data_IF_674201077322
#
_entry.id   IF_674201077322
#
_cell.length_a   1.000
_cell.length_b   1.000
_cell.length_c   1.000
_cell.angle_alpha   90.00
_cell.angle_beta   90.00
_cell.angle_gamma   90.00
#
_symmetry.space_group_name_H-M   'P 1'
#
loop_
_entity.id
_entity.type
_entity.pdbx_description
1 polymer ?
#
# COMPACT_ATOMS: atom_id res chain seq x y z
N UNK A 1 49.53 -58.77 -28.53
CA UNK A 1 49.42 -57.65 -27.00
C UNK A 1 49.79 -56.42 -27.66
N UNK A 2 48.26 -55.69 -27.32
CA UNK A 2 48.22 -53.88 -27.24
C UNK A 2 47.23 -53.84 -26.94
N UNK A 3 46.97 -53.50 -25.42
CA UNK A 3 45.81 -52.88 -24.96
C UNK A 3 45.31 -51.40 -25.06
N UNK A 4 43.89 -50.64 -25.90
CA UNK A 4 43.50 -49.18 -25.56
C UNK A 4 42.06 -49.46 -25.66
N UNK A 5 41.56 -49.05 -23.91
CA UNK A 5 40.99 -47.71 -23.44
C UNK A 5 39.81 -47.49 -23.97
N UNK A 6 38.92 -48.39 -23.25
CA UNK A 6 37.49 -47.07 -23.49
C UNK A 6 37.03 -45.85 -22.75
N UNK A 7 36.46 -45.15 -23.36
CA UNK A 7 36.13 -43.39 -22.79
C UNK A 7 34.54 -43.70 -22.35
N UNK A 8 34.43 -43.56 -21.54
CA UNK A 8 32.96 -43.24 -20.50
C UNK A 8 32.21 -41.80 -21.75
N UNK A 9 31.29 -41.97 -22.16
CA UNK A 9 30.48 -40.27 -22.65
C UNK A 9 29.71 -39.80 -21.26
N UNK A 10 30.07 -38.72 -20.82
CA UNK A 10 29.76 -38.51 -19.63
C UNK A 10 28.02 -37.92 -19.88
N UNK A 11 27.08 -38.13 -18.84
CA UNK A 11 25.77 -37.32 -18.71
C UNK A 11 25.98 -35.88 -19.04
N UNK A 12 24.96 -35.53 -19.87
CA UNK A 12 24.39 -33.94 -19.25
C UNK A 12 23.05 -33.67 -19.21
N UNK A 13 23.16 -34.34 -18.01
CA UNK A 13 21.65 -33.26 -16.96
C UNK A 13 22.05 -32.14 -17.18
N UNK A 14 20.69 -31.04 -17.95
CA UNK A 14 20.53 -30.18 -18.27
C UNK A 14 19.83 -29.43 -17.15
N UNK A 15 21.01 -28.71 -15.52
CA UNK A 15 20.90 -28.12 -14.83
C UNK A 15 20.32 -26.56 -15.12
N UNK A 16 18.53 -26.68 -15.25
CA UNK A 16 18.26 -25.58 -15.62
C UNK A 16 18.29 -24.27 -14.25
N UNK A 17 19.26 -23.33 -14.32
CA UNK A 17 19.31 -22.57 -13.51
C UNK A 17 18.08 -21.12 -13.67
N UNK A 18 17.63 -22.04 -12.38
CA UNK A 18 16.59 -20.32 -11.88
C UNK A 18 16.53 -19.25 -11.40
N UNK A 19 17.28 -17.75 -12.37
CA UNK A 19 17.60 -17.19 -11.86
C UNK A 19 16.25 -16.12 -11.51
N UNK A 20 16.72 -16.31 -10.22
CA UNK A 20 15.37 -15.46 -9.44
C UNK A 20 15.32 -13.89 -9.70
N UNK A 21 14.47 -13.25 -10.64
CA UNK A 21 14.29 -12.11 -10.94
C UNK A 21 13.48 -11.07 -9.74
N UNK A 22 13.62 -10.65 -8.97
CA UNK A 22 13.90 -9.76 -8.06
C UNK A 22 12.76 -8.81 -8.61
N UNK A 23 11.68 -8.66 -8.76
CA UNK A 23 10.83 -7.86 -8.76
C UNK A 23 10.86 -6.70 -8.04
N UNK A 24 11.49 -5.71 -8.37
CA UNK A 24 11.60 -4.46 -8.13
C UNK A 24 10.53 -3.65 -7.73
N UNK A 25 9.52 -4.28 -6.41
CA UNK A 25 7.91 -3.59 -6.09
C UNK A 25 8.59 -2.37 -6.46
N UNK A 26 7.62 -1.66 -7.48
CA UNK A 26 6.93 -0.37 -7.36
C UNK A 26 6.59 0.05 -6.27
N UNK A 27 6.65 1.71 -5.59
CA UNK A 27 5.49 1.94 -4.73
C UNK A 27 4.25 2.19 -5.65
N UNK A 28 3.10 1.92 -4.61
CA UNK A 28 1.70 1.79 -5.44
C UNK A 28 0.29 2.09 -4.22
N UNK A 29 -0.78 2.34 -4.45
CA UNK A 29 -1.23 2.13 -3.60
C UNK A 29 -1.65 1.65 -2.21
N UNK A 30 -1.55 1.84 -1.19
CA UNK A 30 -2.10 0.99 -0.19
C UNK A 30 -3.38 0.93 -0.03
N UNK A 31 -3.89 -0.54 -0.16
CA UNK A 31 -5.52 -0.71 -0.41
C UNK A 31 -6.32 -1.03 1.07
N UNK A 32 -7.42 -0.65 1.11
CA UNK A 32 -8.07 -1.03 2.42
C UNK A 32 -7.91 -0.43 3.60
N UNK A 33 -6.77 0.77 3.80
CA UNK A 33 -7.03 1.38 4.84
C UNK A 33 -7.93 1.75 5.27
N UNK A 34 -8.01 1.44 7.02
CA UNK A 34 -8.90 1.87 7.78
C UNK A 34 -8.49 3.69 8.87
N UNK A 35 -9.55 4.12 9.05
CA UNK A 35 -9.18 5.52 9.76
C UNK A 35 -9.86 5.78 11.08
N UNK A 36 -9.07 6.08 12.23
CA UNK A 36 -9.90 6.31 13.87
C UNK A 36 -9.62 7.65 14.02
N UNK A 37 -10.16 8.81 14.98
CA UNK A 37 -9.80 9.63 15.24
C UNK A 37 -10.25 10.26 16.88
N UNK A 38 -9.66 10.97 17.58
CA UNK A 38 -10.25 11.25 19.06
C UNK A 38 -10.47 12.79 18.64
N UNK A 39 -10.64 13.01 17.54
CA UNK A 39 -11.72 14.46 17.31
C UNK A 39 -13.25 14.44 17.15
N UNK A 40 -13.41 13.06 17.61
CA UNK A 40 -15.31 12.94 16.88
C UNK A 40 -15.57 13.12 16.12
N UNK A 41 -16.85 13.30 15.43
CA UNK A 41 -16.98 13.69 14.14
C UNK A 41 -18.88 14.25 14.09
N UNK A 42 -19.08 15.34 13.54
CA UNK A 42 -20.27 16.48 13.04
C UNK A 42 -20.90 16.04 11.74
N UNK A 43 -22.44 16.93 11.77
CA UNK A 43 -23.09 17.01 10.86
C UNK A 43 -22.90 15.73 10.18
N UNK A 44 -23.20 14.22 10.75
CA UNK A 44 -23.08 12.91 10.35
C UNK A 44 -21.82 12.65 9.63
N UNK A 45 -21.16 13.34 9.26
CA UNK A 45 -19.93 12.59 8.73
C UNK A 45 -19.35 11.42 9.16
N UNK A 46 -18.17 11.24 8.90
CA UNK A 46 -17.48 9.86 8.85
C UNK A 46 -16.27 9.73 8.75
N UNK A 47 -15.26 9.30 9.78
CA UNK A 47 -13.94 8.92 9.38
C UNK A 47 -13.74 8.14 8.36
N UNK A 48 -14.31 7.26 8.00
CA UNK A 48 -14.19 6.18 7.24
C UNK A 48 -14.09 6.61 5.89
N UNK A 49 -14.68 8.16 5.53
CA UNK A 49 -14.85 8.73 4.04
C UNK A 49 -13.34 9.36 3.48
N UNK A 50 -12.56 9.58 4.50
CA UNK A 50 -11.40 10.01 4.25
C UNK A 50 -10.57 9.25 3.73
N UNK A 51 -10.45 7.32 3.41
CA UNK A 51 -9.76 6.57 3.37
C UNK A 51 -10.28 5.53 2.06
N UNK A 52 -11.88 5.67 1.77
CA UNK A 52 -12.62 4.47 0.88
C UNK A 52 -12.78 5.12 -0.06
N UNK A 53 -12.12 6.11 -0.97
CA UNK A 53 -12.16 7.05 -1.45
C UNK A 53 -13.59 7.89 -2.39
N UNK A 54 -14.54 7.64 -1.54
CA UNK A 54 -16.11 8.64 -2.11
C UNK A 54 -15.06 9.60 -2.38
N UNK A 55 -16.39 10.57 -3.56
CA UNK A 55 -15.47 11.51 -3.87
C UNK A 55 -14.28 11.40 -4.97
N UNK A 56 -13.80 10.48 -4.77
CA UNK A 56 -12.61 10.49 -5.96
C UNK A 56 -13.26 9.52 -7.19
N UNK A 57 -12.55 9.58 -8.27
CA UNK A 57 -13.65 9.42 -9.54
C UNK A 57 -13.92 7.61 -9.47
N UNK A 58 -15.36 7.46 -9.78
CA UNK A 58 -15.60 6.28 -9.43
C UNK A 58 -16.13 5.64 -8.24
N UNK A 59 -15.77 6.72 -7.20
CA UNK A 59 -16.01 6.31 -6.10
C UNK A 59 -14.70 5.33 -5.43
N UNK A 60 -13.39 5.39 -5.96
CA UNK A 60 -12.56 3.96 -5.64
C UNK A 60 -10.97 5.03 -5.34
N UNK A 61 -10.51 4.79 -4.18
CA UNK A 61 -9.21 5.36 -4.02
C UNK A 61 -8.60 5.37 -4.90
N UNK A 62 -7.63 5.92 -5.07
CA UNK A 62 -6.52 6.28 -5.89
C UNK A 62 -5.76 7.52 -5.42
N UNK A 63 -4.25 7.22 -5.80
CA UNK A 63 -3.56 8.26 -5.55
C UNK A 63 -3.11 9.74 -6.51
N UNK A 64 -4.51 10.34 -7.23
CA UNK A 64 -3.84 11.18 -8.45
C UNK A 64 -5.40 11.57 -9.34
N UNK A 65 -6.17 10.81 -8.49
CA UNK A 65 -7.94 11.57 -8.95
C UNK A 65 -8.38 12.96 -8.50
N UNK A 66 -9.05 13.40 -9.03
CA UNK A 66 -9.46 14.98 -8.67
C UNK A 66 -10.64 14.30 -7.66
N UNK A 67 -10.73 14.69 -6.49
CA UNK A 67 -11.54 14.67 -5.18
C UNK A 67 -12.86 15.87 -5.87
N UNK A 68 -14.06 15.30 -5.23
CA UNK A 68 -15.36 15.93 -5.37
C UNK A 68 -15.09 17.66 -4.37
N UNK A 69 -16.38 18.16 -4.83
CA UNK A 69 -16.55 18.74 -2.95
C UNK A 69 -17.08 17.98 -2.03
N UNK A 70 -16.14 18.69 -0.94
CA UNK A 70 -16.35 17.79 0.32
C UNK A 70 -17.53 17.86 1.06
N UNK A 71 -17.95 17.06 1.02
CA UNK A 71 -19.98 16.97 1.75
C UNK A 71 -19.82 15.34 3.12
N UNK A 72 -20.83 15.65 3.58
CA UNK A 72 -21.48 14.66 4.23
C UNK A 72 -20.91 13.17 4.08
N UNK A 73 -20.71 12.98 2.68
CA UNK A 73 -20.63 11.12 2.15
C UNK A 73 -19.32 11.12 1.86
N UNK A 74 -18.13 12.27 1.57
CA UNK A 74 -17.22 11.79 1.25
C UNK A 74 -16.23 13.00 1.78
N UNK A 75 -16.20 13.14 2.73
CA UNK A 75 -15.59 13.86 3.63
C UNK A 75 -15.55 13.71 5.42
N UNK A 76 -14.52 13.93 5.82
CA UNK A 76 -15.14 14.11 7.80
C UNK A 76 -14.78 15.61 8.10
N UNK A 77 -15.89 15.43 9.30
CA UNK A 77 -15.65 16.82 9.91
C UNK A 77 -15.79 16.68 11.61
N UNK A 78 -14.74 16.92 12.17
CA UNK A 78 -14.78 16.66 13.08
C UNK A 78 -15.11 17.99 14.51
N UNK A 79 -15.23 17.40 15.95
CA UNK A 79 -15.50 18.39 16.74
C UNK A 79 -14.62 18.67 17.67
N UNK A 80 -13.73 18.51 17.59
CA UNK A 80 -12.54 19.08 17.88
C UNK A 80 -11.55 19.35 17.05
N UNK A 81 -11.00 20.56 17.31
CA UNK A 81 -9.78 21.97 16.57
C UNK A 81 -9.00 20.73 16.55
N UNK A 82 -8.39 19.70 17.37
CA UNK A 82 -6.95 19.48 17.38
C UNK A 82 -7.23 17.80 17.96
N UNK A 83 -6.10 17.17 17.59
CA UNK A 83 -5.88 15.90 18.37
C UNK A 83 -5.42 14.84 17.16
N UNK A 84 -5.51 13.74 16.98
CA UNK A 84 -4.76 12.71 16.46
C UNK A 84 -6.10 11.81 15.85
N UNK A 85 -5.77 11.97 13.97
CA UNK A 85 -6.11 10.74 13.25
C UNK A 85 -5.34 9.77 13.08
N UNK A 86 -5.50 8.39 13.21
CA UNK A 86 -4.57 7.46 12.41
C UNK A 86 -5.58 6.46 12.06
N UNK A 87 -4.98 6.13 10.91
CA UNK A 87 -4.67 5.51 9.67
C UNK A 87 -4.04 3.94 10.11
N UNK A 88 -4.83 2.78 10.00
CA UNK A 88 -4.41 1.10 9.93
C UNK A 88 -4.01 0.75 8.77
N UNK A 89 -3.16 0.42 8.17
CA UNK A 89 -2.74 0.09 6.45
C UNK A 89 -2.97 -1.09 6.41
N UNK A 90 -3.57 -1.97 7.62
CA UNK A 90 -3.91 -3.12 7.41
C UNK A 90 -2.75 -4.30 6.81
N UNK A 91 -1.52 -3.96 7.65
CA UNK A 91 -0.56 -4.79 6.78
C UNK A 91 0.43 -3.63 7.14
N UNK A 92 1.83 -4.37 6.85
CA UNK A 92 3.33 -3.76 7.21
C UNK A 92 3.91 -3.48 5.54
N UNK A 93 4.04 -1.81 5.80
CA UNK A 93 4.40 -1.79 4.32
C UNK A 93 5.66 -0.76 4.53
N UNK A 94 6.69 -0.47 3.65
CA UNK A 94 7.43 0.66 3.16
C UNK A 94 6.89 1.55 2.40
N UNK A 95 6.61 2.58 3.38
CA UNK A 95 5.78 3.95 2.87
C UNK A 95 6.53 4.89 2.08
N UNK A 96 6.54 5.10 0.97
CA UNK A 96 7.38 6.15 -0.23
C UNK A 96 6.65 7.54 0.25
N UNK A 97 5.47 7.72 0.39
CA UNK A 97 4.20 9.14 0.96
C UNK A 97 2.93 8.97 0.53
N UNK A 98 2.40 9.68 0.60
CA UNK A 98 0.75 10.29 0.87
C UNK A 98 0.38 11.20 -0.33
N UNK A 99 -1.03 10.74 -0.54
CA UNK A 99 -1.71 11.84 -1.54
C UNK A 99 -2.90 12.05 -0.37
N UNK A 100 -2.94 13.58 -0.57
CA UNK A 100 -3.83 13.94 0.42
C UNK A 100 -4.41 15.02 -0.20
N UNK A 101 -6.23 15.31 0.09
CA UNK A 101 -6.83 16.31 -0.36
C UNK A 101 -7.74 16.82 0.87
N UNK A 102 -7.48 18.07 1.00
CA UNK A 102 -7.96 18.96 1.87
C UNK A 102 -9.62 19.69 1.67
N UNK A 103 -9.97 20.02 2.76
CA UNK A 103 -11.28 19.86 2.45
C UNK A 103 -11.78 21.34 2.17
N UNK A 104 -12.13 21.47 0.20
CA UNK A 104 -12.48 21.98 -0.24
C UNK A 104 -13.75 22.72 -0.13
N UNK A 105 -14.61 23.37 -1.03
CA UNK A 105 -15.57 24.60 -0.70
C UNK A 105 -15.12 25.56 0.16
N UNK A 106 -15.58 24.44 1.96
CA UNK A 106 -15.13 25.13 3.39
C UNK A 106 -14.00 25.33 3.55
N UNK A 107 -12.75 25.46 2.73
CA UNK A 107 -11.48 25.71 2.78
C UNK A 107 -11.19 26.13 4.41
N UNK A 108 -11.72 26.70 4.95
CA UNK A 108 -10.98 27.31 6.46
C UNK A 108 -11.04 25.90 7.43
N UNK A 109 -11.56 24.71 7.38
CA UNK A 109 -11.95 23.46 8.16
C UNK A 109 -10.44 22.54 7.51
N UNK A 110 -9.76 22.89 6.38
CA UNK A 110 -9.23 22.13 6.40
C UNK A 110 -8.25 22.13 7.20
N UNK A 111 -7.08 21.05 7.52
CA UNK A 111 -6.09 20.88 8.54
C UNK A 111 -4.86 21.80 7.80
N UNK A 112 -4.38 22.32 8.63
CA UNK A 112 -3.14 23.33 8.96
C UNK A 112 -1.82 22.78 8.84
N UNK A 113 -1.33 23.21 10.85
CA UNK A 113 -0.95 22.63 11.45
C UNK A 113 -0.50 21.10 11.48
N UNK A 114 0.10 20.12 11.04
CA UNK A 114 0.37 19.01 11.35
C UNK A 114 1.35 18.50 11.80
N UNK A 115 1.55 17.05 12.35
CA UNK A 115 2.91 16.02 12.79
C UNK A 115 2.63 14.59 12.39
N UNK A 116 3.14 14.21 11.07
CA UNK A 116 2.89 13.12 10.32
C UNK A 116 4.47 12.03 11.11
N UNK A 117 3.31 10.83 12.10
CA UNK A 117 3.92 9.78 12.91
C UNK A 117 4.04 8.68 12.12
N UNK A 118 5.00 7.76 12.34
CA UNK A 118 4.54 6.25 12.09
C UNK A 118 4.97 5.36 12.91
N UNK A 119 4.04 4.23 13.08
CA UNK A 119 4.28 3.18 13.99
C UNK A 119 4.25 1.77 13.16
N UNK A 120 5.04 0.49 13.80
CA UNK A 120 4.52 -0.92 13.39
C UNK A 120 3.73 -1.41 13.99
N UNK A 121 3.16 -1.08 15.55
CA UNK A 121 2.86 -1.61 16.84
C UNK A 121 1.51 -0.96 16.85
N UNK A 122 0.95 0.11 16.25
CA UNK A 122 -0.10 1.08 16.72
C UNK A 122 -0.03 1.67 18.43
N UNK A 123 1.05 1.69 18.83
CA UNK A 123 1.19 2.34 20.27
C UNK A 123 2.04 3.42 20.21
N UNK A 124 3.46 2.92 19.59
CA UNK A 124 4.27 3.99 19.73
C UNK A 124 4.56 4.63 18.17
N UNK A 125 4.47 6.07 18.32
CA UNK A 125 4.48 6.44 17.16
C UNK A 125 5.93 7.40 17.21
N UNK A 126 6.36 7.45 16.02
CA UNK A 126 7.31 8.29 16.13
C UNK A 126 7.61 9.04 14.20
N UNK A 127 8.25 10.58 15.13
CA UNK A 127 7.45 11.80 13.76
C UNK A 127 8.21 10.97 12.57
N UNK A 128 7.69 10.94 11.11
CA UNK A 128 8.56 10.64 9.82
C UNK A 128 9.18 11.76 9.52
N UNK A 129 11.16 11.65 9.63
CA UNK A 129 11.55 12.76 9.29
C UNK A 129 11.22 13.60 7.66
N UNK A 130 11.27 14.76 7.79
CA UNK A 130 11.18 14.71 5.96
C UNK A 130 9.65 14.90 5.71
N UNK A 131 8.74 14.49 6.54
CA UNK A 131 7.28 14.40 6.07
C UNK A 131 6.87 15.90 6.37
N UNK A 132 5.56 16.46 5.87
CA UNK A 132 5.20 17.76 5.88
C UNK A 132 4.91 18.11 7.55
N UNK A 133 4.76 19.76 7.75
CA UNK A 133 4.43 20.54 8.65
C UNK A 133 3.22 21.14 8.85
N UNK A 134 2.56 21.22 7.71
CA UNK A 134 1.93 22.03 7.12
C UNK A 134 0.94 21.63 5.40
N UNK A 135 -0.15 21.25 5.59
CA UNK A 135 -1.22 21.09 4.50
C UNK A 135 -1.45 22.38 3.78
N UNK A 136 -0.96 22.60 2.52
CA UNK A 136 -1.79 24.04 2.32
C UNK A 136 -3.25 23.94 2.01
N UNK A 137 -4.06 25.04 2.02
CA UNK A 137 -5.40 25.34 1.98
C UNK A 137 -6.31 24.71 0.78
N UNK A 138 -7.07 24.18 1.18
CA UNK A 138 -7.71 24.29 -0.32
C UNK A 138 -8.12 24.84 -1.13
N UNK A 139 -8.85 25.13 -2.33
CA UNK A 139 -9.48 26.45 -3.32
C UNK A 139 -10.71 26.69 -2.36
N UNK A 140 -10.90 27.84 -2.58
CA UNK A 140 -12.41 28.22 -2.45
C UNK A 140 -13.49 28.04 -3.09
N UNK A 141 -13.56 26.82 -4.16
CA UNK A 141 -14.52 26.53 -5.18
C UNK A 141 -14.94 25.25 -4.77
N UNK A 142 -16.49 25.66 -5.23
CA UNK A 142 -16.87 23.94 -5.19
C UNK A 142 -16.76 22.83 -6.23
N UNK A 143 -15.18 22.74 -6.71
CA UNK A 143 -14.74 22.67 -8.04
C UNK A 143 -13.94 21.67 -7.23
N UNK A 144 -13.61 20.45 -8.42
CA UNK A 144 -13.15 19.00 -7.89
C UNK A 144 -11.60 19.15 -8.04
N UNK A 145 -10.98 18.67 -7.16
CA UNK A 145 -9.38 19.34 -6.69
C UNK A 145 -8.46 18.23 -6.87
N UNK A 146 -7.32 18.32 -7.09
CA UNK A 146 -6.04 17.26 -6.98
C UNK A 146 -5.38 17.35 -5.54
N UNK A 147 -4.85 15.79 -5.47
CA UNK A 147 -4.30 16.09 -4.26
C UNK A 147 -2.69 16.94 -4.12
N UNK A 148 -2.51 17.28 -2.77
CA UNK A 148 -1.34 17.72 -2.77
C UNK A 148 -0.57 16.33 -2.41
N UNK A 149 0.54 16.09 -3.05
CA UNK A 149 1.28 15.21 -2.98
C UNK A 149 2.72 15.08 -2.55
N UNK A 150 3.25 14.07 -1.02
CA UNK A 150 3.98 14.09 0.12
C UNK A 150 4.68 12.57 -0.25
N UNK A 151 6.59 13.11 -0.71
CA UNK A 151 7.04 12.12 -0.60
C UNK A 151 8.25 11.97 0.45
N UNK A 152 8.31 10.50 0.82
CA UNK A 152 9.13 10.70 2.13
C UNK A 152 11.09 10.56 1.69
N UNK A 153 12.10 11.13 2.08
CA UNK A 153 13.52 11.25 1.33
C UNK A 153 14.11 9.87 1.52
N UNK A 154 13.26 8.70 2.31
CA UNK A 154 13.82 7.58 2.19
C UNK A 154 13.04 6.86 2.74
N UNK A 155 12.22 5.13 2.48
CA UNK A 155 10.92 4.32 2.59
C UNK A 155 10.67 4.35 4.02
N UNK A 156 9.37 4.28 5.02
CA UNK A 156 9.47 4.26 6.10
C UNK A 156 8.57 2.88 6.38
N UNK A 157 9.05 1.96 7.24
CA UNK A 157 8.36 0.79 7.66
C UNK A 157 7.40 1.15 8.38
N UNK A 158 6.16 0.57 8.19
CA UNK A 158 4.94 1.03 8.88
C UNK A 158 3.88 0.40 8.78
N UNK A 159 3.27 -0.20 9.93
CA UNK A 159 1.41 -0.81 9.77
C UNK A 159 0.40 0.42 9.97
N UNK A 160 0.89 1.51 10.75
CA UNK A 160 0.14 2.88 10.86
C UNK A 160 0.71 3.97 10.60
N UNK A 161 -0.26 5.36 9.97
CA UNK A 161 0.13 6.62 10.24
C UNK A 161 -0.43 7.34 11.18
N UNK A 162 -0.28 8.40 11.64
CA UNK A 162 -0.58 9.35 12.70
C UNK A 162 -0.59 10.88 11.85
N UNK A 163 -1.54 11.19 11.86
CA UNK A 163 -1.75 12.64 11.88
C UNK A 163 -1.92 13.54 13.43
N UNK A 164 -1.27 14.33 13.73
CA UNK A 164 -1.12 15.05 14.72
C UNK A 164 -1.26 16.67 14.25
N UNK A 165 -2.66 16.82 14.42
CA UNK A 165 -3.32 17.86 14.19
C UNK A 165 -2.91 19.04 14.94
N UNK A 166 -2.81 19.79 14.61
CA UNK A 166 -1.88 21.09 15.69
C UNK A 166 -2.88 22.25 15.37
N UNK A 167 -3.30 22.87 13.92
CA UNK A 167 -4.34 23.90 13.74
C UNK A 167 -5.37 23.29 12.37
N UNK A 168 -5.77 24.05 12.35
CA UNK A 168 -7.05 24.26 10.97
C UNK A 168 -6.39 26.09 10.16
N UNK A 169 -7.64 26.35 9.40
CA UNK A 169 -7.16 27.16 8.89
C UNK A 169 -8.10 28.48 9.00
N UNK A 170 -8.37 28.72 10.49
CA UNK A 170 -9.01 29.40 10.93
C UNK A 170 -10.91 29.36 11.13
N UNK A 171 -11.17 28.33 10.92
CA UNK A 171 -12.58 27.87 10.99
C UNK A 171 -12.49 26.91 13.03
N UNK A 172 -13.77 27.64 13.39
CA UNK A 172 -14.27 26.37 14.86
C UNK A 172 -14.25 25.51 14.44
N UNK A 173 -14.18 24.29 13.64
CA UNK A 173 -13.93 23.06 13.23
C UNK A 173 -13.17 22.56 12.19
N UNK A 174 -12.56 21.40 12.39
CA UNK A 174 -11.25 20.36 11.96
C UNK A 174 -11.87 19.63 10.20
N UNK A 175 -11.22 19.36 9.43
CA UNK A 175 -11.46 18.68 8.48
C UNK A 175 -10.70 18.47 7.47
N UNK A 176 -10.94 17.05 6.50
CA UNK A 176 -10.34 16.94 5.20
C UNK A 176 -11.31 15.76 4.55
N UNK A 177 -10.90 15.72 3.41
CA UNK A 177 -11.49 15.46 2.49
C UNK A 177 -10.92 13.63 2.40
N UNK A 178 -9.96 13.66 2.21
CA UNK A 178 -9.10 11.94 1.67
C UNK A 178 -7.63 12.35 1.94
N UNK A 179 -7.14 10.89 2.24
CA UNK A 179 -5.86 10.21 2.20
C UNK A 179 -5.42 9.25 1.72
N UNK A 180 -4.40 8.59 0.74
CA UNK A 180 -4.30 7.59 0.13
C UNK A 180 -2.27 7.68 0.22
N UNK A 181 -2.63 6.35 0.68
CA UNK A 181 -1.01 6.25 1.03
C UNK A 181 -0.46 5.46 0.20
N UNK A 182 1.00 5.65 -0.57
CA UNK A 182 1.84 4.70 -1.41
C UNK A 182 2.66 4.01 -0.58
N UNK A 183 3.21 2.77 -0.86
CA UNK A 183 4.34 2.05 -0.87
C UNK A 183 4.28 0.76 -1.29
N UNK A 184 5.29 -0.01 -0.87
CA UNK A 184 5.85 -1.44 -1.14
C UNK A 184 5.70 -2.21 -0.02
N UNK A 185 4.66 -3.83 0.28
CA UNK A 185 4.73 -4.60 1.06
C UNK A 185 6.25 -4.48 1.63
N UNK A 186 6.26 -4.52 3.24
CA UNK A 186 7.44 -4.41 3.56
C UNK A 186 8.04 -6.12 3.82
N UNK A 187 7.28 -6.52 3.37
CA UNK A 187 8.11 -8.11 3.08
C UNK A 187 7.01 -8.72 1.97
N UNK A 188 7.80 -8.92 0.62
CA UNK A 188 6.75 -9.89 -0.35
C UNK A 188 5.61 -10.81 0.26
N UNK A 189 4.96 -11.12 -0.51
CA UNK A 189 3.84 -12.65 0.19
C UNK A 189 4.76 -13.29 0.18
N UNK A 190 4.82 -13.96 1.36
CA UNK A 190 6.21 -15.31 1.75
C UNK A 190 5.89 -16.24 0.68
N UNK A 191 6.34 -16.86 0.20
CA UNK A 191 6.45 -18.11 -0.90
C UNK A 191 4.86 -18.46 -0.72
N UNK A 192 4.00 -18.05 -1.74
CA UNK A 192 2.79 -19.17 -1.42
C UNK A 192 3.40 -20.65 -1.11
N UNK A 193 3.01 -21.51 -0.80
CA UNK A 193 3.04 -22.86 -1.75
C UNK A 193 2.76 -23.51 -2.61
N UNK A 194 3.59 -23.34 -3.92
CA UNK A 194 3.55 -23.87 -5.21
C UNK A 194 3.08 -25.04 -4.38
N UNK A 195 1.57 -25.59 -4.67
CA UNK A 195 1.55 -27.07 -4.46
C UNK A 195 2.34 -27.59 -5.26
N UNK A 196 3.04 -28.39 -4.81
CA UNK A 196 4.00 -29.55 -5.41
C UNK A 196 3.30 -29.73 -6.74
N UNK A 197 3.52 -29.79 -7.77
CA UNK A 197 2.74 -30.39 -8.72
C UNK A 197 3.05 -31.99 -8.76
N UNK A 198 2.17 -33.06 -8.04
CA UNK A 198 2.24 -33.99 -7.88
C UNK A 198 2.85 -35.10 -9.41
N UNK A 199 2.89 -34.29 -10.11
CA UNK A 199 3.89 -35.03 -11.24
C UNK A 199 5.33 -35.35 -11.47
N UNK A 200 5.69 -34.36 -10.16
CA UNK A 200 7.05 -35.40 -10.18
C UNK A 200 7.21 -36.40 -9.61
N UNK A 201 6.00 -37.30 -9.13
CA UNK A 201 6.09 -38.28 -8.52
C UNK A 201 5.07 -39.15 -9.81
N UNK A 202 4.21 -38.62 -10.42
CA UNK A 202 3.61 -39.36 -11.72
C UNK A 202 4.76 -39.63 -12.81
N UNK A 203 5.28 -39.06 -12.78
CA UNK A 203 6.84 -39.09 -14.23
C UNK A 203 7.36 -40.19 -14.27
N UNK A 204 8.19 -40.43 -12.65
CA UNK A 204 8.77 -41.21 -12.39
C UNK A 204 8.08 -42.85 -12.48
N UNK A 205 6.63 -42.96 -12.01
CA UNK A 205 5.72 -43.75 -12.27
C UNK A 205 5.69 -44.52 -13.20
N UNK A 206 5.79 -43.84 -14.36
CA UNK A 206 5.26 -44.24 -16.22
C UNK A 206 6.94 -44.43 -16.60
N UNK A 207 7.76 -43.91 -16.58
CA UNK A 207 9.23 -44.49 -16.92
C UNK A 207 9.79 -45.97 -16.81
N UNK A 208 9.76 -46.89 -16.02
CA UNK A 208 9.89 -48.00 -15.96
C UNK A 208 8.90 -49.26 -16.54
N UNK A 209 7.94 -48.77 -17.11
CA UNK A 209 6.85 -50.14 -18.08
C UNK A 209 7.36 -50.45 -19.56
N UNK A 210 8.71 -49.53 -19.88
CA UNK A 210 8.56 -49.63 -21.25
C UNK A 210 9.60 -50.21 -21.95
N UNK A 211 10.66 -51.16 -21.50
CA UNK A 211 11.72 -51.71 -22.05
C UNK A 211 11.36 -53.44 -21.97
N UNK A 212 10.69 -53.92 -22.58
CA UNK A 212 10.71 -55.48 -22.34
C UNK A 212 10.43 -56.05 -24.02
N UNK A 213 11.25 -56.45 -24.60
CA UNK A 213 10.55 -57.04 -25.82
C UNK A 213 9.89 -56.89 -27.18
N UNK A 214 10.60 -56.96 -27.88
CA UNK A 214 10.79 -57.27 -29.34
C UNK A 214 11.35 -57.45 -30.34
N UNK A 215 11.49 -58.93 -30.75
CA UNK A 215 12.13 -59.27 -32.11
C UNK A 215 12.15 -61.03 -31.71
N UNK A 216 11.07 -61.80 -32.57
CA UNK A 216 10.19 -61.96 -33.69
C UNK A 216 11.80 -62.55 -34.71
N UNK A 217 11.56 -63.82 -34.78
CA UNK A 217 11.31 -64.50 -36.20
C UNK A 217 13.55 -64.36 -36.72
#
# INVERSE_FOLDING_TARGET
MKVAIAPIVLSTASLGLMLGVTENAQAALIPNITASTNMGSAFSTNIANTVNGAGLPSNTPSLTGSHAVGSVSNAWFGTALTGNITFNLNGSYSLAGFSFWNFNGQRTVGIKGVTVQASTNGTTFTTIAGAPTQFAIAAASFDAENPQTFSFSSPVTASFVRFVVASNWGSTATGFSEVQFNGTPAQPPGPQSVPESSSLLALLAFGLAGVGFRKRM
#
